data_IF_692879107077
#
_entry.id   IF_692879107077
#
_cell.length_a   1.000
_cell.length_b   1.000
_cell.length_c   1.000
_cell.angle_alpha   90.00
_cell.angle_beta   90.00
_cell.angle_gamma   90.00
#
_symmetry.space_group_name_H-M   'P 1'
#
loop_
_entity.id
_entity.type
_entity.pdbx_description
1 polymer ?
#
# COMPACT_ATOMS: atom_id res chain seq x y z
N UNK A 1 -42.30 -29.53 20.63
CA UNK A 1 -42.29 -28.41 20.75
C UNK A 1 -40.81 -27.69 21.64
N UNK A 2 -39.58 -27.49 20.57
CA UNK A 2 -38.28 -26.69 21.44
C UNK A 2 -38.20 -25.79 19.98
N UNK A 3 -38.60 -24.92 19.80
CA UNK A 3 -37.87 -23.30 18.97
C UNK A 3 -36.55 -23.26 20.16
N UNK A 4 -35.63 -23.46 18.88
CA UNK A 4 -33.92 -23.18 19.27
C UNK A 4 -33.96 -21.19 18.85
N UNK A 5 -34.24 -20.29 19.58
CA UNK A 5 -33.92 -19.24 19.51
C UNK A 5 -32.41 -19.12 19.08
N UNK A 6 -31.99 -18.86 17.42
CA UNK A 6 -31.14 -18.40 17.03
C UNK A 6 -30.83 -16.56 17.67
N UNK A 7 -29.86 -16.53 18.01
CA UNK A 7 -29.15 -15.01 18.04
C UNK A 7 -29.04 -14.37 16.52
N UNK A 8 -29.66 -13.06 16.71
CA UNK A 8 -29.22 -12.60 15.44
C UNK A 8 -27.57 -11.88 15.63
N UNK A 9 -27.17 -12.93 14.50
CA UNK A 9 -25.57 -12.36 13.81
C UNK A 9 -25.77 -11.03 13.80
N UNK A 10 -24.87 -10.17 14.67
CA UNK A 10 -24.09 -9.13 14.76
C UNK A 10 -23.58 -9.45 13.37
N UNK A 11 -23.66 -8.34 12.48
CA UNK A 11 -23.16 -7.94 10.96
C UNK A 11 -22.01 -7.06 11.65
N UNK A 12 -20.64 -7.68 11.98
CA UNK A 12 -19.73 -6.88 12.66
C UNK A 12 -19.31 -5.96 11.23
N UNK A 13 -19.22 -4.51 11.47
CA UNK A 13 -19.03 -3.84 10.36
C UNK A 13 -17.99 -3.96 10.23
N UNK A 14 -17.54 -4.36 8.95
CA UNK A 14 -16.41 -4.62 7.96
C UNK A 14 -15.83 -3.59 7.59
N UNK A 15 -14.40 -3.07 8.02
CA UNK A 15 -14.05 -2.08 7.62
C UNK A 15 -13.72 -2.10 5.89
N UNK A 16 -13.83 -0.92 5.68
CA UNK A 16 -13.72 -0.54 4.18
C UNK A 16 -13.18 0.78 3.66
N UNK A 17 -12.36 0.02 2.64
CA UNK A 17 -11.48 1.62 2.08
C UNK A 17 -12.17 2.88 1.86
N UNK A 18 -13.51 2.38 1.42
CA UNK A 18 -14.49 3.67 1.01
C UNK A 18 -14.95 4.70 1.82
N UNK A 19 -15.28 4.01 2.94
CA UNK A 19 -15.47 4.58 4.82
C UNK A 19 -14.22 6.09 5.09
N UNK A 20 -12.91 5.61 4.96
CA UNK A 20 -11.48 5.86 4.77
C UNK A 20 -11.13 6.81 4.08
N UNK A 21 -12.00 7.29 3.30
CA UNK A 21 -11.71 8.49 1.95
C UNK A 21 -12.54 9.57 2.52
N UNK A 22 -11.18 10.77 2.84
CA UNK A 22 -12.16 11.85 2.86
C UNK A 22 -13.32 12.78 2.34
N UNK A 23 -14.66 13.06 2.95
CA UNK A 23 -15.80 13.34 1.74
C UNK A 23 -15.90 13.92 0.49
N UNK A 24 -14.71 15.14 0.65
CA UNK A 24 -14.33 15.91 -0.74
C UNK A 24 -13.54 15.21 -2.03
N UNK A 25 -13.12 14.36 -1.56
CA UNK A 25 -12.92 13.29 -2.56
C UNK A 25 -13.72 12.08 -2.86
N UNK A 26 -14.56 11.74 -2.06
CA UNK A 26 -15.78 11.32 -2.34
C UNK A 26 -16.76 11.90 -3.31
N UNK A 27 -16.98 12.99 -2.83
CA UNK A 27 -17.95 13.92 -3.74
C UNK A 27 -17.03 14.35 -5.02
N UNK A 28 -15.80 14.28 -5.52
CA UNK A 28 -15.22 13.96 -6.50
C UNK A 28 -15.65 13.03 -7.37
N UNK A 29 -15.76 11.98 -7.00
CA UNK A 29 -15.69 10.72 -7.56
C UNK A 29 -17.28 10.27 -7.95
N UNK A 30 -17.86 10.99 -7.32
CA UNK A 30 -19.88 11.39 -7.24
C UNK A 30 -20.18 11.82 -8.53
N UNK A 31 -19.17 12.56 -8.81
CA UNK A 31 -19.11 13.92 -9.94
C UNK A 31 -19.98 12.98 -11.11
N UNK A 32 -21.21 13.79 -11.75
CA UNK A 32 -21.50 13.04 -13.01
C UNK A 32 -20.19 13.52 -14.28
N UNK A 33 -20.11 12.28 -14.98
CA UNK A 33 -18.58 11.85 -15.75
C UNK A 33 -19.56 13.03 -17.07
N UNK A 34 -19.43 14.23 -17.05
CA UNK A 34 -19.77 15.12 -17.90
C UNK A 34 -18.96 16.06 -19.26
N UNK A 35 -17.66 15.79 -18.78
CA UNK A 35 -16.02 15.83 -19.50
C UNK A 35 -15.70 15.14 -19.63
N UNK A 36 -15.21 14.93 -21.09
CA UNK A 36 -14.56 13.97 -21.98
C UNK A 36 -13.32 13.62 -21.28
N UNK A 37 -12.54 14.95 -20.56
CA UNK A 37 -11.34 14.31 -19.41
C UNK A 37 -11.84 13.79 -18.29
N UNK A 38 -11.19 12.54 -18.18
CA UNK A 38 -11.41 11.23 -17.17
C UNK A 38 -10.37 11.93 -15.89
N UNK A 39 -10.62 13.45 -15.70
CA UNK A 39 -9.10 13.80 -14.77
C UNK A 39 -9.79 13.81 -13.28
N UNK A 40 -10.89 13.06 -13.08
CA UNK A 40 -11.45 13.33 -11.49
C UNK A 40 -10.46 12.07 -11.23
N UNK A 41 -11.03 11.15 -11.57
CA UNK A 41 -10.31 9.51 -11.04
C UNK A 41 -8.42 10.28 -10.90
N UNK A 42 -7.59 10.42 -11.57
CA UNK A 42 -6.24 10.47 -11.36
C UNK A 42 -6.24 11.69 -10.11
N UNK A 43 -7.12 12.53 -10.18
CA UNK A 43 -7.48 13.95 -9.07
C UNK A 43 -7.23 13.25 -7.48
N UNK A 44 -8.33 12.27 -7.57
CA UNK A 44 -9.10 11.31 -6.19
C UNK A 44 -7.50 10.59 -6.08
N UNK A 45 -7.33 9.91 -7.10
CA UNK A 45 -5.87 9.03 -6.68
C UNK A 45 -5.11 9.67 -5.89
N UNK A 46 -4.39 10.68 -6.93
CA UNK A 46 -3.25 12.06 -6.42
C UNK A 46 -3.24 12.47 -4.79
N UNK A 47 -5.19 12.31 -4.67
CA UNK A 47 -5.40 13.37 -3.03
C UNK A 47 -5.11 12.09 -2.24
N UNK A 48 -5.93 10.85 -2.48
CA UNK A 48 -5.70 10.08 -1.70
C UNK A 48 -3.69 9.22 -1.45
N UNK A 49 -2.99 9.67 -2.49
CA UNK A 49 -1.26 9.36 -2.04
C UNK A 49 -1.01 10.55 -1.42
N UNK A 50 -1.73 11.67 -1.72
CA UNK A 50 -1.33 12.61 -0.81
C UNK A 50 -1.20 12.36 1.02
N UNK A 51 -2.36 11.53 1.23
CA UNK A 51 -2.65 11.35 2.55
C UNK A 51 -1.34 10.57 3.05
N UNK A 52 -0.26 10.13 2.55
CA UNK A 52 0.76 9.62 3.21
C UNK A 52 1.46 10.52 3.80
N UNK A 53 1.60 11.83 2.95
CA UNK A 53 2.65 13.00 3.63
C UNK A 53 2.00 13.54 5.60
N UNK A 54 0.80 13.01 5.65
CA UNK A 54 0.14 13.54 6.71
C UNK A 54 0.17 11.92 7.57
N UNK A 55 0.33 10.98 7.63
CA UNK A 55 0.23 9.62 8.17
C UNK A 55 1.92 9.58 8.74
N UNK A 56 1.78 9.33 9.88
CA UNK A 56 3.30 9.14 10.73
C UNK A 56 3.55 7.57 10.56
N UNK A 57 4.97 7.02 10.45
CA UNK A 57 4.96 5.94 11.19
C UNK A 57 4.86 5.52 12.12
N UNK A 58 4.05 4.80 12.75
CA UNK A 58 3.43 4.52 14.58
C UNK A 58 4.25 4.44 15.51
N UNK A 59 5.84 3.43 14.59
CA UNK A 59 6.67 2.74 15.37
C UNK A 59 7.23 3.76 16.30
N UNK A 60 7.50 5.06 15.70
CA UNK A 60 7.96 6.55 15.69
C UNK A 60 7.48 7.59 16.58
N UNK A 61 6.13 7.04 16.62
CA UNK A 61 4.95 7.95 17.49
C UNK A 61 5.29 7.12 18.85
N UNK A 62 4.56 5.86 18.44
CA UNK A 62 4.88 4.70 20.40
C UNK A 62 6.39 4.93 20.94
N UNK A 63 7.54 5.58 20.22
CA UNK A 63 8.30 6.16 21.02
C UNK A 63 9.03 7.29 21.37
N UNK A 64 8.17 8.23 21.03
CA UNK A 64 7.75 9.47 21.14
C UNK A 64 9.13 10.02 20.78
N UNK A 65 9.50 9.80 19.29
CA UNK A 65 10.62 10.38 18.28
C UNK A 65 9.69 11.70 18.08
N UNK A 66 10.56 12.75 18.32
CA UNK A 66 10.06 14.27 18.01
C UNK A 66 10.03 14.05 16.24
N UNK A 67 8.90 14.64 15.71
CA UNK A 67 9.03 15.14 14.24
C UNK A 67 9.10 13.47 13.30
N UNK A 68 8.14 12.19 13.84
CA UNK A 68 8.19 10.97 12.76
C UNK A 68 8.41 11.54 11.74
N UNK A 69 9.26 10.35 10.81
CA UNK A 69 8.97 10.35 8.97
C UNK A 69 7.75 9.93 9.03
N UNK A 70 6.99 10.53 7.87
CA UNK A 70 5.31 10.24 7.07
C UNK A 70 5.77 8.78 6.17
N UNK A 71 4.88 8.22 5.83
CA UNK A 71 5.11 7.30 4.99
C UNK A 71 5.23 7.42 3.94
N UNK A 72 5.38 8.76 3.45
CA UNK A 72 5.89 9.44 2.11
C UNK A 72 7.50 9.26 2.09
N UNK A 73 7.95 10.05 3.01
CA UNK A 73 9.16 9.75 3.58
C UNK A 73 10.13 8.66 3.56
N UNK A 74 9.39 7.78 4.22
CA UNK A 74 10.27 5.85 4.36
C UNK A 74 9.99 5.85 2.83
N UNK A 75 8.65 5.88 2.80
CA UNK A 75 8.63 5.02 1.00
C UNK A 75 9.97 6.15 0.27
N UNK A 76 9.96 7.05 0.10
CA UNK A 76 11.24 8.00 -1.19
C UNK A 76 12.14 7.35 -0.41
N UNK A 77 12.82 7.27 0.78
CA UNK A 77 13.90 7.05 1.39
C UNK A 77 14.23 5.28 0.98
N UNK A 78 13.59 4.77 0.58
CA UNK A 78 13.29 3.43 0.79
C UNK A 78 14.03 2.96 -1.34
N UNK A 79 13.09 3.80 -1.71
CA UNK A 79 13.34 4.10 -3.28
C UNK A 79 14.74 4.30 -3.63
N UNK A 80 14.97 5.40 -2.79
CA UNK A 80 16.60 6.13 -2.93
C UNK A 80 17.49 5.10 -2.41
N UNK A 81 17.79 4.90 -1.71
CA UNK A 81 18.38 3.27 -0.99
C UNK A 81 18.56 2.40 -2.00
N UNK A 82 17.28 1.63 -2.73
CA UNK A 82 17.07 0.86 -3.59
C UNK A 82 18.15 1.35 -4.92
N UNK A 83 17.57 2.53 -5.46
CA UNK A 83 18.08 3.09 -6.45
C UNK A 83 19.79 3.01 -6.72
N UNK A 84 20.27 3.04 -5.23
CA UNK A 84 21.70 2.95 -4.60
C UNK A 84 22.57 1.86 -5.01
N UNK A 85 21.91 0.45 -5.15
CA UNK A 85 22.48 -0.20 -4.89
C UNK A 85 23.24 -0.69 -6.35
N UNK A 86 24.55 -1.59 -6.44
CA UNK A 86 25.46 -2.19 -6.84
C UNK A 86 24.45 -3.47 -7.58
N UNK A 87 23.71 -3.61 -8.86
CA UNK A 87 23.51 -5.06 -9.08
C UNK A 87 24.41 -5.88 -9.22
N UNK A 88 25.79 -5.59 -10.07
CA UNK A 88 26.66 -6.35 -10.24
C UNK A 88 27.56 -6.73 -9.04
N UNK A 89 27.22 -6.99 -7.68
CA UNK A 89 27.32 -6.79 -6.37
C UNK A 89 26.53 -8.27 -5.90
N UNK A 90 25.21 -8.64 -6.57
CA UNK A 90 24.80 -9.83 -5.83
C UNK A 90 25.04 -10.99 -6.21
N UNK A 91 25.62 -11.50 -5.19
CA UNK A 91 26.06 -13.16 -5.37
C UNK A 91 24.94 -13.57 -4.98
N UNK A 92 24.99 -14.60 -6.08
CA UNK A 92 24.45 -15.79 -5.87
C UNK A 92 24.97 -17.30 -6.02
N UNK A 93 24.35 -18.54 -5.27
CA UNK A 93 24.85 -19.55 -5.32
C UNK A 93 25.18 -20.41 -6.41
N UNK A 94 24.53 -19.42 -7.91
CA UNK A 94 24.66 -19.88 -9.66
C UNK A 94 24.90 -18.67 -10.10
N UNK A 95 26.44 -18.34 -9.93
CA UNK A 95 26.94 -17.54 -10.89
C UNK A 95 26.71 -17.40 -12.33
N UNK A 96 26.46 -18.81 -12.80
CA UNK A 96 26.19 -18.71 -14.10
C UNK A 96 24.67 -18.91 -14.71
N UNK A 97 23.38 -18.11 -13.56
CA UNK A 97 22.59 -18.25 -14.02
C UNK A 97 21.88 -17.11 -12.66
N UNK A 98 23.06 -16.37 -12.30
CA UNK A 98 22.26 -14.75 -11.78
C UNK A 98 22.19 -13.96 -12.71
N UNK A 99 20.91 -13.39 -12.70
CA UNK A 99 20.57 -12.31 -13.16
C UNK A 99 20.72 -11.03 -12.21
N UNK A 100 21.41 -9.73 -12.74
CA UNK A 100 21.35 -8.94 -11.87
C UNK A 100 19.70 -8.14 -11.26
N UNK A 101 19.38 -7.71 -10.39
CA UNK A 101 18.29 -7.80 -10.10
C UNK A 101 17.80 -5.99 -10.63
N UNK A 102 16.31 -5.98 -11.09
CA UNK A 102 16.07 -4.76 -11.75
C UNK A 102 15.66 -3.89 -10.99
N UNK A 103 16.82 -2.81 -10.25
CA UNK A 103 16.47 -2.03 -9.80
C UNK A 103 15.68 -0.65 -9.76
N UNK A 104 15.39 -0.38 -11.07
CA UNK A 104 14.05 -0.27 -11.14
C UNK A 104 13.00 -0.62 -10.60
N UNK A 105 12.62 -1.82 -10.83
CA UNK A 105 11.15 -2.47 -10.07
C UNK A 105 11.76 -2.70 -8.75
N UNK A 106 12.73 -2.60 -8.38
CA UNK A 106 12.82 -2.40 -7.12
C UNK A 106 12.27 -0.93 -6.30
N UNK A 107 12.71 -0.04 -7.31
CA UNK A 107 12.41 1.46 -6.43
C UNK A 107 10.29 1.34 -6.97
N UNK A 108 10.40 0.62 -7.94
CA UNK A 108 9.10 0.88 -7.91
C UNK A 108 7.81 0.04 -6.69
N UNK A 109 8.66 -0.82 -6.97
CA UNK A 109 8.00 -1.34 -5.40
C UNK A 109 7.99 -0.91 -4.15
N UNK A 110 9.32 -0.14 -3.75
CA UNK A 110 9.51 0.71 -2.62
C UNK A 110 8.61 2.06 -2.62
N UNK A 111 7.92 2.12 -3.54
CA UNK A 111 7.15 3.63 -3.92
C UNK A 111 6.04 3.20 -3.57
N UNK A 112 5.14 1.71 -3.86
CA UNK A 112 3.84 1.58 -3.76
C UNK A 112 3.66 0.31 -2.32
N UNK A 113 4.86 -0.33 -1.66
CA UNK A 113 4.66 -1.55 -0.54
C UNK A 113 3.80 -0.94 0.25
N UNK A 114 3.59 0.51 0.74
CA UNK A 114 3.34 0.88 2.10
C UNK A 114 1.79 1.81 1.37
N UNK A 115 2.12 2.09 0.02
CA UNK A 115 0.68 2.56 0.11
C UNK A 115 -0.59 2.64 0.72
N UNK A 116 -1.28 1.35 0.75
CA UNK A 116 -2.58 1.22 1.47
C UNK A 116 -2.34 1.71 2.98
N UNK A 117 -1.45 2.44 3.30
CA UNK A 117 -1.85 2.93 4.51
C UNK A 117 -1.82 4.55 4.73
N UNK A 118 -2.43 5.02 2.88
CA UNK A 118 -2.89 6.50 3.07
C UNK A 118 -4.39 5.92 3.43
N UNK A 119 -5.01 4.76 3.47
CA UNK A 119 -6.12 4.97 3.75
C UNK A 119 -6.44 3.67 5.36
N UNK A 120 -5.69 2.92 5.27
CA UNK A 120 -5.74 2.17 6.04
C UNK A 120 -5.11 2.36 7.64
N UNK A 121 -3.90 3.63 7.27
CA UNK A 121 -2.97 3.95 8.55
C UNK A 121 -2.37 2.71 8.55
N UNK A 122 -0.92 3.19 9.66
CA UNK A 122 0.04 2.40 9.99
C UNK A 122 0.06 1.50 10.69
N UNK A 123 -0.66 0.32 10.89
CA UNK A 123 -0.91 -0.98 11.39
C UNK A 123 0.19 -1.40 11.53
N UNK A 124 0.39 -1.72 13.10
CA UNK A 124 1.93 -2.30 13.75
C UNK A 124 1.79 -3.85 14.56
N UNK A 125 2.43 -4.54 14.67
CA UNK A 125 1.95 -5.62 15.74
C UNK A 125 1.54 -5.16 17.29
N UNK A 126 2.09 -4.19 17.70
CA UNK A 126 1.37 -3.32 19.02
C UNK A 126 -0.72 -3.29 18.78
N UNK A 127 -0.46 -2.92 17.57
CA UNK A 127 -2.20 -2.80 17.68
C UNK A 127 -2.88 -4.07 18.12
N UNK A 128 -3.08 -4.39 19.81
CA UNK A 128 -3.52 -5.72 20.01
C UNK A 128 -5.27 -6.02 19.34
N UNK A 129 -5.93 -4.79 18.57
CA UNK A 129 -7.49 -4.99 18.20
C UNK A 129 -7.47 -5.48 16.20
N UNK A 130 -6.27 -5.24 16.26
CA UNK A 130 -6.18 -5.86 14.43
C UNK A 130 -5.48 -6.69 14.12
N UNK A 131 -5.56 -8.12 14.41
CA UNK A 131 -4.37 -9.36 14.22
C UNK A 131 -3.98 -9.01 12.44
N UNK A 132 -3.22 -9.99 11.92
CA UNK A 132 -2.23 -9.79 10.88
C UNK A 132 -3.22 -10.22 9.63
N UNK A 133 -4.41 -11.21 10.03
CA UNK A 133 -5.11 -11.32 8.73
C UNK A 133 -6.17 -10.23 7.98
N UNK A 134 -6.45 -9.64 9.75
CA UNK A 134 -7.14 -8.71 9.26
C UNK A 134 -6.86 -6.97 8.60
N UNK A 135 -5.42 -7.37 9.12
CA UNK A 135 -4.23 -5.97 8.74
C UNK A 135 -4.46 -6.14 7.13
N UNK A 136 -3.94 -7.55 6.44
CA UNK A 136 -3.73 -7.97 5.23
C UNK A 136 -4.57 -7.23 4.32
N UNK A 137 -5.96 -7.83 4.69
CA UNK A 137 -7.52 -8.22 4.28
C UNK A 137 -7.47 -6.70 4.24
N UNK A 138 -7.55 -5.28 4.96
CA UNK A 138 -7.67 -4.26 4.75
C UNK A 138 -6.67 -3.50 3.76
N UNK A 139 -5.58 -3.85 3.90
CA UNK A 139 -4.60 -3.07 3.13
C UNK A 139 -4.66 -3.93 1.24
N UNK A 140 -5.26 -5.37 0.80
CA UNK A 140 -5.53 -5.98 0.05
C UNK A 140 -6.71 -5.00 -0.47
N UNK A 141 -7.58 -5.18 0.60
CA UNK A 141 -9.09 -4.09 0.03
C UNK A 141 -8.62 -2.53 -0.42
N UNK A 142 -7.80 -2.30 0.25
CA UNK A 142 -7.47 -0.77 0.19
C UNK A 142 -6.70 -0.67 -1.29
N UNK A 143 -5.93 -1.26 -1.87
CA UNK A 143 -4.68 -1.56 -3.14
C UNK A 143 -5.92 -2.01 -4.36
N UNK A 144 -6.79 -2.80 -3.63
CA UNK A 144 -7.72 -3.13 -5.34
C UNK A 144 -8.83 -1.59 -5.31
N UNK A 145 -8.87 -1.14 -4.04
CA UNK A 145 -10.02 0.23 -4.32
C UNK A 145 -9.52 1.12 -5.15
N UNK A 146 -7.75 1.46 -4.98
CA UNK A 146 -7.36 2.53 -5.18
C UNK A 146 -7.20 1.86 -7.14
N UNK A 147 -6.77 1.03 -7.15
CA UNK A 147 -6.87 0.27 -8.67
C UNK A 147 -8.03 0.59 -9.40
N UNK A 148 -8.90 0.58 -8.79
CA UNK A 148 -10.72 0.70 -9.52
C UNK A 148 -10.41 1.94 -10.09
N UNK A 149 -9.86 2.84 -8.74
CA UNK A 149 -10.37 5.02 -8.84
C UNK A 149 -9.27 4.75 -10.37
N UNK A 150 -7.88 4.01 -10.43
CA UNK A 150 -7.36 4.87 -11.49
C UNK A 150 -7.78 4.44 -12.52
N UNK A 151 -8.38 3.00 -12.32
CA UNK A 151 -8.41 2.24 -14.22
C UNK A 151 -9.12 3.01 -14.96
N UNK A 152 -9.86 3.97 -14.95
CA UNK A 152 -10.68 4.48 -15.96
C UNK A 152 -9.57 6.03 -16.39
N UNK A 153 -8.37 6.02 -15.92
CA UNK A 153 -7.40 6.53 -16.71
C UNK A 153 -6.28 6.58 -16.73
N UNK A 154 -5.63 5.30 -16.31
CA UNK A 154 -4.71 4.56 -16.75
C UNK A 154 -4.91 2.90 -16.03
N UNK A 155 -5.50 2.41 -16.82
CA UNK A 155 -5.87 0.79 -16.47
C UNK A 155 -4.48 -0.32 -16.72
N UNK A 156 -3.46 -0.12 -17.23
CA UNK A 156 -1.93 -0.30 -17.31
C UNK A 156 -1.12 -0.38 -16.15
N UNK A 157 -1.39 1.03 -15.46
CA UNK A 157 -0.82 0.78 -14.53
C UNK A 157 -2.02 0.75 -13.11
N UNK A 158 -3.25 0.46 -13.18
CA UNK A 158 -3.72 -0.14 -12.11
C UNK A 158 -3.39 -1.66 -12.34
N UNK A 159 -3.29 -2.52 -13.14
CA UNK A 159 -2.76 -3.53 -12.71
C UNK A 159 -1.32 -3.88 -11.97
N UNK A 160 -0.39 -3.09 -12.54
CA UNK A 160 0.89 -2.99 -12.00
C UNK A 160 1.03 -2.12 -10.96
N UNK A 161 0.27 -1.52 -10.12
CA UNK A 161 0.30 -1.31 -8.49
C UNK A 161 -0.29 -2.35 -7.89
N UNK A 162 -1.13 -3.04 -8.19
CA UNK A 162 -1.74 -4.37 -7.32
C UNK A 162 -0.57 -5.21 -7.45
N UNK A 163 0.38 -5.13 -8.76
CA UNK A 163 1.01 -6.77 -8.71
C UNK A 163 2.46 -6.15 -8.40
N UNK A 164 2.99 -5.00 -8.15
CA UNK A 164 3.91 -4.57 -7.37
C UNK A 164 4.24 -4.93 -5.93
N UNK A 165 2.12 -4.48 -5.53
CA UNK A 165 2.16 -4.32 -4.48
C UNK A 165 2.30 -5.92 -3.55
N UNK A 166 1.73 -7.21 -4.31
CA UNK A 166 1.36 -8.37 -4.24
C UNK A 166 3.29 -9.09 -4.36
N UNK A 167 3.77 -8.37 -5.06
CA UNK A 167 5.15 -8.73 -5.01
C UNK A 167 5.80 -8.35 -4.04
N UNK A 168 5.67 -7.41 -3.30
CA UNK A 168 6.67 -7.26 -1.62
C UNK A 168 5.55 -7.95 -0.51
N UNK A 169 4.30 -8.16 -1.00
CA UNK A 169 3.85 -8.67 0.22
C UNK A 169 3.79 -10.15 0.60
N UNK A 170 3.60 -10.78 -1.02
CA UNK A 170 3.90 -12.59 -0.54
C UNK A 170 5.53 -12.64 -0.68
N UNK A 171 6.15 -11.77 -1.71
CA UNK A 171 7.48 -11.92 -1.68
C UNK A 171 7.77 -12.80 -2.75
N UNK A 172 7.29 -12.23 -4.02
CA UNK A 172 7.22 -13.02 -5.50
C UNK A 172 8.43 -13.51 -6.24
N UNK A 173 9.11 -12.14 -6.11
CA UNK A 173 10.26 -12.17 -6.93
C UNK A 173 11.84 -11.60 -6.13
N UNK A 174 13.08 -11.75 -6.55
CA UNK A 174 13.91 -11.72 -5.99
C UNK A 174 14.21 -9.63 -5.76
N UNK A 175 13.45 -8.78 -6.90
CA UNK A 175 13.16 -7.43 -6.38
C UNK A 175 12.64 -7.42 -5.18
N UNK A 176 11.54 -7.65 -5.03
CA UNK A 176 10.28 -7.69 -3.26
C UNK A 176 11.56 -8.07 -2.52
N UNK A 177 12.08 -9.54 -2.47
CA UNK A 177 13.00 -9.57 -1.12
C UNK A 177 14.06 -8.50 -0.85
N UNK A 178 14.78 -7.71 -1.66
CA UNK A 178 15.40 -7.01 -1.51
C UNK A 178 15.00 -5.75 -1.32
N UNK A 179 13.74 -5.24 -1.31
CA UNK A 179 12.99 -4.31 -0.89
C UNK A 179 12.60 -4.30 0.74
N UNK A 180 12.14 -6.02 0.82
CA UNK A 180 11.88 -6.20 2.41
C UNK A 180 13.34 -6.06 3.10
N UNK A 181 14.40 -6.08 2.85
CA UNK A 181 15.20 -6.00 3.60
C UNK A 181 16.09 -4.93 3.53
N UNK A 182 15.74 -3.49 2.65
CA UNK A 182 15.81 -2.33 2.88
C UNK A 182 15.04 -1.88 4.03
N UNK A 183 13.72 -2.17 3.96
CA UNK A 183 12.40 -2.11 4.71
C UNK A 183 12.79 -1.71 6.08
N UNK A 184 13.84 -3.17 6.62
CA UNK A 184 14.65 -3.23 7.83
C UNK A 184 15.68 -2.18 8.48
N UNK A 185 15.65 -1.50 7.32
CA UNK A 185 16.68 -0.57 7.34
C UNK A 185 16.41 0.43 8.01
N UNK A 186 16.67 1.25 9.32
CA UNK A 186 16.70 2.41 9.81
C UNK A 186 16.79 3.48 9.08
#
# INVERSE_FOLDING_TARGET
MTTSNEKPEQKQNLWNPKDAVPKHIQELLSKPQSSPSNYNYISAFYQIVFLLKDQKRTGWLDFKVPQPESIADHMYRMSIVAMSLNPNKFETDQPSKSTPPDLTKCCKIALVHDIAEALVGDITPRDANIGKVEKNRRELTTIEYLAEIIKPYNPGFAKEIVDLWLDYENQRNFEARIVKDIDKVP
#
